data_IF_563631215612
#
_entry.id   IF_563631215612
#
_cell.length_a   1.000
_cell.length_b   1.000
_cell.length_c   1.000
_cell.angle_alpha   90.00
_cell.angle_beta   90.00
_cell.angle_gamma   90.00
#
_symmetry.space_group_name_H-M   'P 1'
#
loop_
_entity.id
_entity.type
_entity.pdbx_description
1 polymer ?
#
# COMPACT_ATOMS: atom_id res chain seq x y z
N UNK A 1 11.47 -15.31 -22.60
CA UNK A 1 11.26 -15.34 -23.42
C UNK A 1 11.36 -15.06 -22.76
N UNK A 2 11.05 -15.19 -23.12
CA UNK A 2 11.65 -14.39 -22.34
C UNK A 2 11.29 -14.50 -22.47
N UNK A 3 10.78 -14.19 -22.21
CA UNK A 3 11.37 -14.25 -21.73
C UNK A 3 11.11 -13.68 -21.38
N UNK A 4 11.01 -13.98 -21.37
CA UNK A 4 10.97 -13.89 -21.07
C UNK A 4 10.80 -13.61 -21.54
N UNK A 5 10.66 -13.83 -21.21
CA UNK A 5 10.21 -13.76 -21.10
C UNK A 5 9.74 -13.35 -21.22
N UNK A 6 9.62 -14.26 -21.17
CA UNK A 6 8.83 -13.76 -20.83
C UNK A 6 8.10 -14.31 -20.29
N UNK A 7 7.69 -15.68 -20.54
CA UNK A 7 7.20 -16.41 -19.58
C UNK A 7 8.18 -15.21 -18.57
N UNK A 8 9.40 -14.64 -18.99
CA UNK A 8 10.24 -13.94 -18.31
C UNK A 8 9.41 -12.46 -18.17
N UNK A 9 8.69 -12.22 -19.35
CA UNK A 9 7.22 -10.96 -19.43
C UNK A 9 6.71 -11.34 -17.95
N UNK A 10 6.08 -12.03 -17.39
CA UNK A 10 5.30 -12.68 -16.52
C UNK A 10 5.85 -12.22 -15.34
N UNK A 11 6.87 -12.83 -14.88
CA UNK A 11 7.77 -13.07 -14.13
C UNK A 11 7.90 -11.45 -13.87
N UNK A 12 8.26 -10.52 -14.72
CA UNK A 12 8.73 -8.69 -14.88
C UNK A 12 7.16 -8.27 -14.07
N UNK A 13 6.59 -8.43 -14.58
CA UNK A 13 5.10 -8.11 -14.09
C UNK A 13 5.21 -7.93 -12.43
N UNK A 14 5.30 -9.25 -12.48
CA UNK A 14 5.22 -9.54 -11.03
C UNK A 14 6.36 -8.98 -9.72
N UNK A 15 7.19 -9.19 -10.57
CA UNK A 15 8.55 -8.37 -9.68
C UNK A 15 8.71 -7.05 -9.63
N UNK A 16 7.79 -6.22 -10.48
CA UNK A 16 7.97 -5.07 -10.40
C UNK A 16 6.55 -4.64 -9.40
N UNK A 17 5.75 -4.93 -9.45
CA UNK A 17 5.18 -5.11 -7.75
C UNK A 17 5.50 -4.18 -6.67
N UNK A 18 5.75 -3.61 -6.14
CA UNK A 18 6.18 -2.93 -4.85
C UNK A 18 5.30 -3.77 -4.14
N UNK A 19 6.63 -4.40 -2.89
CA UNK A 19 5.86 -5.25 -1.65
C UNK A 19 6.54 -4.20 -0.51
N UNK A 20 6.64 -3.27 -0.28
CA UNK A 20 6.84 -2.28 0.51
C UNK A 20 8.18 -0.97 0.05
N UNK A 21 7.65 0.10 1.28
CA UNK A 21 8.27 1.38 1.09
C UNK A 21 7.55 1.89 1.62
N UNK A 22 8.08 3.15 1.07
CA UNK A 22 7.51 4.77 2.21
C UNK A 22 6.03 4.88 1.56
N UNK A 23 5.02 5.36 2.46
CA UNK A 23 3.73 6.10 2.03
C UNK A 23 4.01 7.28 1.43
N UNK A 24 3.44 7.55 -0.06
CA UNK A 24 3.49 8.96 -0.93
C UNK A 24 2.42 9.75 -0.06
N UNK A 25 2.66 10.83 -0.18
CA UNK A 25 1.33 11.88 0.30
C UNK A 25 1.73 12.92 -1.00
N UNK A 26 -0.09 13.59 -0.78
CA UNK A 26 -0.04 14.78 -1.23
C UNK A 26 -1.06 15.55 -1.43
N UNK A 27 -1.67 16.38 -1.97
CA UNK A 27 -2.81 17.16 -1.68
C UNK A 27 -3.52 16.79 -2.81
N UNK A 28 -4.62 16.24 -2.52
CA UNK A 28 -6.00 15.71 -3.67
C UNK A 28 -5.44 14.23 -3.71
N UNK A 29 -5.91 14.34 -4.82
CA UNK A 29 -6.50 12.62 -5.53
C UNK A 29 -4.62 12.46 -5.96
N UNK A 30 -3.92 11.21 -5.90
CA UNK A 30 -3.30 10.99 -6.64
C UNK A 30 -2.85 10.65 -8.27
N UNK A 31 -2.33 11.43 -8.86
CA UNK A 31 -2.03 11.77 -10.27
C UNK A 31 -2.06 10.48 -10.67
N UNK A 32 -2.54 9.73 -12.13
CA UNK A 32 -2.42 8.83 -12.39
C UNK A 32 -0.70 8.42 -12.95
N UNK A 33 0.30 9.34 -13.12
CA UNK A 33 1.51 8.97 -13.38
C UNK A 33 2.46 9.19 -11.99
N UNK A 34 1.64 8.94 -10.94
CA UNK A 34 2.18 9.07 -9.34
C UNK A 34 2.85 7.80 -9.14
N UNK A 35 3.73 7.61 -8.57
CA UNK A 35 4.86 5.99 -8.03
C UNK A 35 4.46 4.67 -9.18
N UNK A 36 4.44 3.71 -8.52
CA UNK A 36 4.39 2.06 -9.05
C UNK A 36 3.27 1.25 -8.88
N UNK A 37 3.18 0.50 -9.37
CA UNK A 37 2.40 -0.71 -8.86
C UNK A 37 2.69 -0.93 -7.60
N UNK A 38 1.39 -0.87 -6.64
CA UNK A 38 2.31 -1.46 -5.49
C UNK A 38 2.37 -0.20 -4.52
N UNK A 39 2.52 0.88 -5.26
CA UNK A 39 2.89 2.07 -4.14
C UNK A 39 1.17 2.40 -3.28
N UNK A 40 1.58 2.94 -2.28
CA UNK A 40 0.51 3.48 -1.27
C UNK A 40 0.33 5.25 -1.07
N UNK A 41 -0.86 5.73 -1.34
CA UNK A 41 -0.54 6.94 -1.17
C UNK A 41 -1.58 7.79 -0.27
N UNK A 42 -1.54 8.98 0.55
CA UNK A 42 -2.46 9.26 1.32
C UNK A 42 -2.46 10.86 0.92
N UNK A 43 -4.03 11.37 0.99
CA UNK A 43 -4.26 12.43 0.31
C UNK A 43 -4.53 13.43 1.81
N UNK A 44 -3.28 14.16 2.01
CA UNK A 44 -3.09 14.84 2.90
C UNK A 44 -4.31 15.55 3.53
N UNK A 45 -5.74 16.08 2.38
CA UNK A 45 -6.66 16.76 2.77
C UNK A 45 -7.57 15.94 3.53
N UNK A 46 -8.02 14.74 2.46
CA UNK A 46 -8.84 13.54 2.89
C UNK A 46 -7.99 12.78 3.84
N UNK A 47 -6.83 12.77 4.17
CA UNK A 47 -6.58 11.34 4.56
C UNK A 47 -7.71 10.28 4.20
N UNK A 48 -7.47 9.78 3.04
CA UNK A 48 -7.98 8.56 2.03
C UNK A 48 -6.93 8.42 1.64
N UNK A 49 -6.51 6.61 1.75
CA UNK A 49 -5.80 6.09 1.30
C UNK A 49 -5.82 5.17 0.59
N UNK A 50 -4.88 5.71 -0.88
CA UNK A 50 -5.05 4.76 -2.16
C UNK A 50 -3.95 3.42 -2.18
N UNK A 51 -4.19 2.99 -2.89
CA UNK A 51 -3.50 2.02 -3.48
C UNK A 51 -2.98 1.84 -5.00
N UNK A 52 -1.72 1.96 -5.42
CA UNK A 52 -1.80 1.87 -6.94
C UNK A 52 -1.86 0.68 -7.29
N UNK A 53 -2.84 0.07 -8.67
CA UNK A 53 -3.20 -1.01 -8.87
C UNK A 53 -2.79 -1.39 -9.90
N UNK A 54 -2.39 -0.50 -10.82
CA UNK A 54 -2.62 -0.68 -12.47
C UNK A 54 -1.74 0.12 -13.45
N UNK A 55 -0.90 -0.32 -13.93
CA UNK A 55 -0.05 1.49 -15.30
C UNK A 55 -1.53 1.63 -15.86
N UNK A 56 -2.78 1.37 -15.91
CA UNK A 56 -4.28 2.14 -16.14
C UNK A 56 -3.42 3.62 -16.24
N UNK A 57 -4.05 4.39 -17.26
CA UNK A 57 -3.95 5.84 -17.67
C UNK A 57 -4.68 7.04 -17.29
N UNK A 58 -5.86 5.84 -16.95
CA UNK A 58 -6.87 7.07 -16.62
C UNK A 58 -7.23 6.59 -14.69
N UNK A 59 -7.33 5.38 -14.32
CA UNK A 59 -8.01 5.19 -12.97
C UNK A 59 -6.62 4.35 -12.56
N UNK A 60 -5.50 4.30 -12.26
CA UNK A 60 -4.62 3.35 -11.90
C UNK A 60 -4.92 3.05 -10.65
N UNK A 61 -5.15 4.09 -9.55
CA UNK A 61 -5.35 4.27 -8.35
C UNK A 61 -6.82 3.57 -7.70
N UNK A 62 -7.68 3.80 -8.39
CA UNK A 62 -8.97 3.31 -8.37
C UNK A 62 -9.65 4.16 -7.13
N UNK A 63 -10.35 3.68 -6.69
CA UNK A 63 -11.33 4.18 -5.26
C UNK A 63 -10.23 4.15 -3.63
N UNK A 64 -10.47 4.48 -2.83
CA UNK A 64 -9.44 4.53 -1.61
C UNK A 64 -10.19 3.34 -0.59
N UNK A 65 -8.66 2.71 -0.52
CA UNK A 65 -8.70 1.50 0.75
C UNK A 65 -9.39 1.94 1.79
N UNK A 66 -9.35 2.69 2.90
CA UNK A 66 -9.75 3.31 3.92
C UNK A 66 -8.85 4.69 3.93
N UNK A 67 -9.71 5.65 5.14
CA UNK A 67 -9.54 6.80 5.74
C UNK A 67 -8.67 6.55 6.83
N UNK A 68 -7.57 7.05 6.81
CA UNK A 68 -6.39 6.79 8.06
C UNK A 68 -6.82 7.88 9.23
N UNK A 69 -6.88 7.05 10.57
CA UNK A 69 -7.83 7.02 11.67
C UNK A 69 -6.92 7.89 12.05
N UNK A 70 -7.46 8.77 12.99
CA UNK A 70 -6.53 10.23 13.36
C UNK A 70 -5.18 9.96 14.40
N UNK A 71 -5.35 8.46 14.78
CA UNK A 71 -4.10 8.55 15.46
C UNK A 71 -2.68 8.03 14.35
N UNK A 72 -3.37 8.03 13.17
CA UNK A 72 -2.20 7.00 12.27
C UNK A 72 -2.14 8.01 11.50
N UNK A 73 -2.40 9.93 11.35
CA UNK A 73 -2.42 10.20 10.38
C UNK A 73 -1.05 11.07 10.06
N UNK A 74 -0.08 11.26 11.02
CA UNK A 74 0.95 12.26 10.42
C UNK A 74 2.31 10.65 10.66
N UNK A 75 2.21 9.79 11.04
CA UNK A 75 2.99 8.95 11.33
C UNK A 75 2.99 7.36 10.68
N UNK A 76 2.03 7.38 10.07
CA UNK A 76 1.98 6.36 9.06
C UNK A 76 2.45 6.42 8.02
N UNK A 77 4.31 6.03 8.15
CA UNK A 77 5.39 6.25 6.86
C UNK A 77 5.71 5.05 6.17
N UNK A 78 5.48 4.28 6.36
CA UNK A 78 5.45 3.17 5.59
C UNK A 78 4.46 1.99 5.74
N UNK A 79 4.67 1.01 4.50
CA UNK A 79 3.83 -0.05 4.27
C UNK A 79 4.53 -1.03 3.89
N UNK A 80 4.08 -2.72 3.88
CA UNK A 80 4.89 -3.54 3.93
C UNK A 80 4.30 -4.83 3.73
N UNK A 81 3.76 -5.61 2.78
CA UNK A 81 3.14 -6.76 2.78
C UNK A 81 3.43 -8.24 3.48
N UNK A 82 4.73 -7.80 4.47
CA UNK A 82 5.02 -9.05 5.16
C UNK A 82 5.54 -7.90 6.18
N UNK A 83 5.98 -9.23 7.42
CA UNK A 83 6.21 -8.50 8.67
C UNK A 83 7.62 -7.25 8.42
N UNK A 84 7.42 -6.40 8.32
CA UNK A 84 8.67 -5.17 7.97
C UNK A 84 10.16 -5.95 8.89
N UNK A 85 11.14 -5.22 8.67
CA UNK A 85 12.42 -5.15 8.89
C UNK A 85 12.59 -4.07 9.83
N UNK A 86 13.89 -4.69 10.52
CA UNK A 86 14.05 -3.57 11.75
C UNK A 86 15.12 -1.95 11.12
N UNK A 87 15.35 -2.65 10.02
CA UNK A 87 16.29 -1.03 9.28
C UNK A 87 15.19 -0.13 8.35
N UNK A 88 13.90 -1.10 8.49
CA UNK A 88 12.99 0.05 7.67
C UNK A 88 12.34 0.80 8.70
N UNK A 89 12.26 2.34 8.19
CA UNK A 89 11.45 3.39 9.02
C UNK A 89 12.33 3.93 10.22
N UNK A 90 11.94 4.80 11.47
CA UNK A 90 12.79 5.18 12.63
C UNK A 90 11.48 4.84 13.55
N UNK A 91 11.92 4.75 15.22
CA UNK A 91 10.78 4.94 16.35
C UNK A 91 9.73 5.67 16.06
N UNK A 92 8.82 5.62 16.75
CA UNK A 92 7.39 6.25 16.54
C UNK A 92 6.50 6.00 14.93
N UNK A 93 7.32 5.29 13.92
CA UNK A 93 6.78 5.07 12.86
C UNK A 93 5.62 4.26 12.96
N UNK A 94 4.48 4.00 11.95
CA UNK A 94 3.82 3.34 11.55
C UNK A 94 3.83 2.88 9.94
N UNK A 95 3.60 1.20 9.97
CA UNK A 95 3.29 0.52 8.51
C UNK A 95 2.02 -0.39 8.53
N UNK A 96 1.75 0.41 7.57
CA UNK A 96 0.56 -0.43 6.32
C UNK A 96 0.53 -2.06 6.36
N UNK A 97 0.06 -2.87 7.18
CA UNK A 97 0.15 -4.14 6.96
C UNK A 97 -0.96 -4.24 5.75
N UNK A 98 -0.43 -4.62 3.99
CA UNK A 98 -1.34 -5.03 3.74
C UNK A 98 -1.20 -6.16 2.30
N UNK A 99 -1.57 -7.06 2.09
CA UNK A 99 -0.50 -7.63 0.98
C UNK A 99 -1.10 -7.56 -0.21
N UNK A 100 -1.44 -5.95 -0.93
CA UNK A 100 -1.43 -5.51 -2.20
C UNK A 100 -1.74 -6.14 -3.29
N UNK A 101 -1.18 -5.91 -4.16
CA UNK A 101 -1.18 -7.07 -5.27
C UNK A 101 -0.51 -8.03 -4.98
N UNK A 102 -0.62 -9.35 -5.45
CA UNK A 102 -2.66 -9.63 -6.09
C UNK A 102 -3.29 -9.81 -4.81
N UNK A 103 -3.30 -9.33 -3.83
CA UNK A 103 -3.53 -10.06 -2.47
C UNK A 103 -4.58 -8.87 -2.35
N UNK A 104 -5.60 -8.07 -3.08
CA UNK A 104 -6.44 -6.97 -2.81
C UNK A 104 -7.40 -7.33 -1.71
N UNK A 105 -8.09 -8.95 -1.57
CA UNK A 105 -9.18 -9.07 -0.84
C UNK A 105 -8.67 -9.13 0.80
N UNK A 106 -7.46 -8.99 1.25
CA UNK A 106 -7.25 -9.33 2.66
C UNK A 106 -7.42 -7.59 3.15
N UNK A 107 -7.98 -7.50 4.77
CA UNK A 107 -8.23 -6.70 5.38
C UNK A 107 -6.76 -5.78 5.59
N UNK A 108 -6.80 -4.29 5.23
CA UNK A 108 -5.12 -4.15 5.57
C UNK A 108 -5.58 -3.69 7.15
N UNK A 109 -4.31 -3.43 7.84
CA UNK A 109 -3.76 -3.52 9.07
C UNK A 109 -2.85 -1.94 9.42
N UNK A 110 -2.78 -1.72 10.73
CA UNK A 110 -1.44 -1.03 11.24
C UNK A 110 -0.96 -1.30 12.16
N UNK A 111 0.28 -1.72 11.86
CA UNK A 111 1.08 -2.03 12.85
C UNK A 111 2.45 -0.82 13.12
N UNK A 112 2.65 -0.91 14.62
CA UNK A 112 3.24 0.55 15.35
C UNK A 112 2.98 0.30 16.39
N UNK A 113 3.53 1.63 17.54
CA UNK A 113 4.63 2.43 16.66
C UNK A 113 5.86 1.38 17.09
N UNK A 114 6.90 1.56 15.39
CA UNK A 114 8.13 1.01 16.04
C UNK A 114 9.00 1.72 17.04
N UNK A 115 9.44 0.96 17.70
CA UNK A 115 9.96 1.20 19.25
C UNK A 115 10.95 0.88 19.77
N UNK A 116 12.53 1.04 19.88
CA UNK A 116 13.65 1.02 20.57
C UNK A 116 14.23 -0.09 19.32
N UNK A 117 13.94 0.24 17.93
CA UNK A 117 14.81 -0.20 16.72
C UNK A 117 13.60 -1.20 16.34
N UNK A 118 13.18 -1.69 16.75
CA UNK A 118 12.19 -2.79 16.44
C UNK A 118 10.64 -2.75 16.21
N UNK A 119 9.82 -3.33 15.33
CA UNK A 119 8.73 -3.58 14.68
C UNK A 119 8.24 -4.38 15.75
N UNK A 120 7.03 -3.84 16.34
CA UNK A 120 6.07 -5.31 16.91
C UNK A 120 5.67 -6.33 15.93
N UNK A 121 5.26 -7.49 16.62
CA UNK A 121 4.72 -8.35 15.31
C UNK A 121 3.50 -8.32 14.65
N UNK A 122 3.48 -8.74 13.64
CA UNK A 122 2.58 -8.60 13.05
C UNK A 122 0.87 -8.84 13.73
N UNK A 123 1.23 -9.74 14.45
CA UNK A 123 0.30 -10.08 15.26
C UNK A 123 -0.56 -9.38 16.22
N UNK A 124 -0.04 -8.75 16.43
CA UNK A 124 -0.41 -7.66 16.86
C UNK A 124 -1.20 -5.83 16.06
N UNK A 125 -0.97 -6.16 14.56
CA UNK A 125 -1.28 -5.21 14.06
C UNK A 125 -3.22 -4.43 14.00
N UNK A 126 -3.31 -3.72 13.92
CA UNK A 126 -4.89 -3.16 14.40
C UNK A 126 -5.24 -2.76 12.80
N UNK A 127 -6.55 -3.75 12.72
CA UNK A 127 -7.27 -4.02 11.41
C UNK A 127 -7.51 -2.44 11.55
N UNK A 128 -8.27 -2.27 10.23
CA UNK A 128 -8.74 -0.37 10.05
C UNK A 128 -10.03 -1.01 8.75
N UNK A 129 -11.07 -0.36 9.01
CA UNK A 129 -12.06 -0.32 8.29
C UNK A 129 -11.99 0.21 6.37
N UNK A 130 -12.30 -1.28 5.65
CA UNK A 130 -12.30 -0.70 4.41
C UNK A 130 -13.55 0.23 3.86
N UNK A 131 -12.97 0.91 3.07
CA UNK A 131 -13.98 2.02 2.38
C UNK A 131 -15.05 0.12 1.67
N UNK A 132 -16.12 0.36 1.90
CA UNK A 132 -17.33 0.20 1.17
C UNK A 132 -17.41 -0.01 -0.50
N UNK A 133 -16.94 0.75 -0.89
CA UNK A 133 -16.90 0.55 -2.33
C UNK A 133 -15.13 0.14 -2.96
N UNK A 134 -14.45 0.08 -2.46
CA UNK A 134 -13.39 -0.67 -2.61
C UNK A 134 -13.87 -2.08 -2.62
N UNK A 135 -13.36 -2.83 -3.97
CA UNK A 135 -13.77 -4.12 -4.34
C UNK A 135 -12.68 -4.70 -5.64
N UNK A 136 -12.23 -5.79 -5.24
CA UNK A 136 -11.53 -6.54 -6.15
C UNK A 136 -11.99 -6.60 -7.06
N UNK A 137 -13.11 -6.16 -7.85
CA UNK A 137 -13.53 -5.93 -9.41
C UNK A 137 -13.17 -4.89 -9.90
N UNK A 138 -12.67 -3.38 -8.63
CA UNK A 138 -12.09 -1.99 -9.46
C UNK A 138 -10.72 -2.58 -9.66
N UNK A 139 -9.99 -3.68 -9.71
CA UNK A 139 -8.54 -4.12 -9.49
C UNK A 139 -8.91 -4.53 -11.32
N UNK A 140 -9.84 -5.28 -11.20
CA UNK A 140 -10.11 -6.42 -12.66
C UNK A 140 -11.02 -5.44 -13.60
N UNK A 141 -10.97 -4.04 -13.99
CA UNK A 141 -11.69 -3.11 -14.72
C UNK A 141 -10.64 -2.22 -15.42
N UNK A 142 -9.60 -2.84 -15.06
CA UNK A 142 -8.74 -2.02 -15.64
C UNK A 142 -8.34 -2.37 -16.85
#
# INVERSE_FOLDING_TARGET
MSGYDNGTLQQGIFAQTKQFGPVLRGTGDPAPGAGVVGDVYVDTQTFFLYAKRSNDKTSPWGNYLFVVPATYQVALNWFSSAQPTNDLGVDGDYCLMWGGYPNYGLQPSILGPKAAGAWPANSVAVAVALNPLYTADNEHAV
#
